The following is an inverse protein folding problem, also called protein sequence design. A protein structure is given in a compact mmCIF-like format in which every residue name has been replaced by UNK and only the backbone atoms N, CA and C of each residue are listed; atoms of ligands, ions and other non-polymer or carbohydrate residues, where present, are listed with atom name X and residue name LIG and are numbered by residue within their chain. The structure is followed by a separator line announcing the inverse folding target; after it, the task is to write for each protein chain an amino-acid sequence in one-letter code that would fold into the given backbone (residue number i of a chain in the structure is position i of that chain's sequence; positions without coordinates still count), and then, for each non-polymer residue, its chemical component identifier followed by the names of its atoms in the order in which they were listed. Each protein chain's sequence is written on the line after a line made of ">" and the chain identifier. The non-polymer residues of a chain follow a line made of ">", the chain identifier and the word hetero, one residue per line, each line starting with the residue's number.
data_IF_203838664868
#
_entry.id   IF_203838664868
#
_cell.length_a   1.000
_cell.length_b   1.000
_cell.length_c   1.000
_cell.angle_alpha   90.00
_cell.angle_beta   90.00
_cell.angle_gamma   90.00
#
_symmetry.space_group_name_H-M   'P 1'
#
loop_
_entity.id
_entity.type
_entity.pdbx_description
1 polymer ?
#
# COMPACT_ATOMS: atom_id res chain seq x y z
N UNK A 1 -17.30 10.36 -4.24
CA UNK A 1 -17.04 9.06 -3.91
C UNK A 1 -15.28 9.48 -5.10
N UNK A 2 -14.52 8.48 -4.56
CA UNK A 2 -12.60 8.56 -4.73
C UNK A 2 -13.01 7.84 -6.36
N UNK A 3 -12.30 8.44 -7.32
CA UNK A 3 -11.90 7.78 -8.73
C UNK A 3 -12.19 6.69 -8.88
N UNK A 4 -12.79 5.56 -9.24
CA UNK A 4 -12.21 3.78 -9.29
C UNK A 4 -10.87 4.19 -10.21
N UNK A 5 -10.48 4.54 -10.93
CA UNK A 5 -8.89 4.70 -11.19
C UNK A 5 -7.65 4.94 -10.44
N UNK A 6 -8.05 5.66 -9.22
CA UNK A 6 -7.14 5.71 -8.04
C UNK A 6 -7.47 4.37 -7.15
N UNK A 7 -8.66 4.26 -6.77
CA UNK A 7 -9.05 2.73 -6.61
C UNK A 7 -8.20 1.71 -7.05
N UNK A 8 -7.78 1.61 -8.18
CA UNK A 8 -7.88 0.56 -9.15
C UNK A 8 -5.85 0.60 -9.05
N UNK A 9 -5.63 1.43 -9.11
CA UNK A 9 -3.73 1.89 -8.96
C UNK A 9 -3.50 1.36 -7.73
N UNK A 10 -3.76 2.13 -6.57
CA UNK A 10 -3.36 1.42 -5.23
C UNK A 10 -3.73 0.02 -5.28
N UNK A 11 -4.69 -0.65 -5.85
CA UNK A 11 -4.95 -2.34 -5.61
C UNK A 11 -4.49 -2.90 -6.27
N UNK A 12 -3.39 -2.01 -7.67
CA UNK A 12 -2.39 -2.51 -8.28
C UNK A 12 -0.79 -3.12 -7.88
N UNK A 13 -0.82 -1.58 -7.34
CA UNK A 13 0.13 -1.14 -6.43
C UNK A 13 1.03 -1.87 -5.27
N UNK A 14 0.00 -2.10 -4.12
CA UNK A 14 -0.51 -3.41 -3.37
C UNK A 14 -0.08 -5.36 -4.26
N UNK A 15 -0.47 -5.12 -5.05
CA UNK A 15 -0.28 -6.61 -5.67
C UNK A 15 1.46 -6.31 -6.16
N UNK A 16 1.34 -5.44 -6.64
CA UNK A 16 3.11 -5.82 -7.60
C UNK A 16 4.26 -5.73 -6.02
N UNK A 17 4.05 -5.36 -5.13
CA UNK A 17 4.95 -5.18 -4.12
C UNK A 17 5.66 -6.86 -3.94
N UNK A 18 4.96 -7.48 -3.75
CA UNK A 18 6.05 -9.07 -3.59
C UNK A 18 6.50 -9.49 -4.71
N UNK A 19 6.12 -9.04 -6.03
CA UNK A 19 6.52 -9.24 -7.17
C UNK A 19 8.09 -8.54 -7.40
N UNK A 20 7.70 -7.18 -7.50
CA UNK A 20 9.14 -6.47 -6.98
C UNK A 20 10.35 -6.80 -5.99
N UNK A 21 9.93 -7.13 -4.94
CA UNK A 21 10.96 -7.84 -4.00
C UNK A 21 11.48 -8.98 -4.83
N UNK A 22 10.44 -10.28 -5.38
CA UNK A 22 11.12 -10.77 -6.02
C UNK A 22 12.43 -10.35 -7.07
N UNK A 23 11.87 -9.40 -7.99
CA UNK A 23 12.84 -9.00 -9.19
C UNK A 23 13.89 -8.35 -8.28
N UNK A 24 13.81 -7.64 -7.17
CA UNK A 24 14.86 -7.41 -6.57
C UNK A 24 16.10 -8.20 -6.08
N UNK A 25 15.37 -9.17 -5.79
CA UNK A 25 15.85 -10.43 -4.92
C UNK A 25 16.74 -11.33 -6.36
N UNK A 26 16.31 -11.29 -7.22
CA UNK A 26 16.69 -12.12 -8.68
C UNK A 26 17.97 -11.28 -9.00
N UNK A 27 17.77 -9.65 -8.85
CA UNK A 27 18.78 -9.26 -10.21
C UNK A 27 19.52 -8.56 -8.98
N UNK A 28 19.37 -8.78 -7.36
CA UNK A 28 20.53 -9.04 -6.60
C UNK A 28 21.36 -9.84 -7.08
N UNK A 29 21.11 -11.21 -7.05
CA UNK A 29 21.97 -12.57 -6.77
C UNK A 29 22.53 -12.10 -8.41
N UNK A 30 21.92 -11.73 -9.33
CA UNK A 30 22.61 -11.96 -10.55
C UNK A 30 23.60 -10.99 -10.55
N UNK A 31 23.86 -9.32 -9.88
CA UNK A 31 24.60 -8.71 -9.56
C UNK A 31 26.20 -9.42 -8.96
N UNK A 32 25.50 -9.82 -7.67
CA UNK A 32 26.52 -11.12 -6.68
C UNK A 32 27.12 -11.83 -8.13
N UNK A 33 26.42 -12.51 -8.63
CA UNK A 33 26.85 -13.21 -9.09
C UNK A 33 28.56 -12.84 -10.26
N UNK A 34 28.37 -11.51 -10.74
CA UNK A 34 28.77 -10.86 -11.67
C UNK A 34 29.82 -10.46 -10.89
N UNK A 35 30.32 -10.56 -9.67
CA UNK A 35 31.40 -10.07 -8.63
C UNK A 35 30.77 -8.35 -8.20
N UNK A 36 30.06 -7.74 -8.35
CA UNK A 36 29.74 -6.92 -7.68
C UNK A 36 29.23 -6.98 -6.16
N UNK A 37 30.62 -7.12 -5.17
CA UNK A 37 30.23 -7.33 -3.95
C UNK A 37 29.21 -6.60 -3.26
N UNK A 38 28.24 -6.69 -2.63
CA UNK A 38 27.14 -6.30 -2.11
C UNK A 38 27.13 -5.73 -0.19
N UNK A 39 28.51 -6.01 0.19
CA UNK A 39 28.66 -6.05 1.55
C UNK A 39 29.09 -4.92 1.69
N UNK A 40 28.20 -4.92 2.93
CA UNK A 40 28.00 -3.21 4.11
C UNK A 40 29.79 -2.67 4.16
N UNK A 41 30.26 -3.76 4.28
CA UNK A 41 32.20 -2.99 4.07
C UNK A 41 32.02 -1.86 3.24
N UNK A 42 31.78 -1.94 2.58
CA UNK A 42 32.44 -0.79 1.33
C UNK A 42 32.23 0.75 1.51
N UNK A 43 32.90 1.36 0.71
CA UNK A 43 32.87 2.73 0.92
C UNK A 43 31.42 3.69 0.85
N UNK A 44 31.02 4.67 1.01
CA UNK A 44 29.21 4.51 0.41
C UNK A 44 29.35 5.17 -1.08
N UNK A 45 30.65 5.52 -1.90
CA UNK A 45 30.69 5.62 -3.25
C UNK A 45 30.74 4.41 -3.67
N UNK A 46 30.83 3.25 -3.43
CA UNK A 46 31.05 2.13 -3.92
C UNK A 46 29.44 1.24 -3.61
N UNK A 47 28.63 1.78 -2.21
CA UNK A 47 27.27 1.03 -2.23
C UNK A 47 26.68 1.79 -3.14
N UNK A 48 26.92 3.25 -3.44
CA UNK A 48 25.78 3.79 -4.28
C UNK A 48 25.95 3.21 -5.38
N UNK A 49 27.40 3.31 -6.56
CA UNK A 49 27.52 2.64 -7.52
C UNK A 49 26.86 0.93 -7.53
N UNK A 50 26.80 0.37 -6.19
CA UNK A 50 26.17 -1.32 -6.62
C UNK A 50 24.97 -1.17 -6.25
N UNK A 51 24.40 0.10 -5.50
CA UNK A 51 22.70 -0.03 -5.55
C UNK A 51 22.16 0.25 -7.06
N UNK A 52 23.31 0.85 -7.82
CA UNK A 52 22.61 1.76 -9.04
C UNK A 52 22.48 0.44 -9.88
N UNK A 53 23.63 -0.54 -9.57
CA UNK A 53 23.45 -1.95 -10.68
C UNK A 53 22.15 -2.48 -10.50
N UNK A 54 21.64 -2.53 -9.48
CA UNK A 54 20.26 -3.46 -9.27
C UNK A 54 18.98 -2.34 -9.73
N UNK A 55 19.46 -0.89 -9.37
CA UNK A 55 17.49 0.17 -9.50
C UNK A 55 17.64 0.33 -11.01
N UNK A 56 18.57 0.23 -11.68
CA UNK A 56 18.17 0.41 -13.36
C UNK A 56 17.93 -0.50 -14.12
N UNK A 57 18.24 -1.57 -14.33
CA UNK A 57 17.08 -3.17 -14.54
C UNK A 57 15.88 -3.28 -14.02
N UNK A 58 15.84 -3.06 -12.49
CA UNK A 58 14.60 -3.23 -12.11
C UNK A 58 13.80 -2.31 -12.24
N UNK A 59 14.18 -0.55 -12.51
CA UNK A 59 13.27 0.30 -13.39
C UNK A 59 12.83 -0.31 -15.15
N UNK A 60 13.73 -0.45 -15.71
CA UNK A 60 13.57 -0.78 -17.26
C UNK A 60 12.60 -1.98 -17.55
N UNK A 61 12.55 -3.23 -16.60
CA UNK A 61 11.81 -4.71 -16.23
C UNK A 61 10.30 -4.09 -15.67
N UNK A 62 10.35 -2.46 -14.68
CA UNK A 62 9.04 -2.46 -14.39
C UNK A 62 8.52 -1.63 -15.91
N UNK A 63 9.21 -0.63 -16.09
CA UNK A 63 8.41 -0.11 -17.46
C UNK A 63 7.97 -1.37 -18.27
N UNK A 64 8.75 -1.80 -19.29
CA UNK A 64 8.27 -3.10 -19.66
C UNK A 64 7.17 -3.64 -19.21
N UNK A 65 7.03 -3.80 -17.74
CA UNK A 65 5.68 -4.45 -17.17
C UNK A 65 4.57 -3.78 -17.29
N UNK A 66 4.78 -2.44 -17.11
CA UNK A 66 3.68 -1.28 -17.00
C UNK A 66 3.01 -0.78 -18.56
N UNK A 67 4.04 -0.97 -19.51
CA UNK A 67 3.01 -1.16 -20.89
C UNK A 67 2.56 -2.15 -21.37
N UNK A 68 2.73 -3.38 -20.70
CA UNK A 68 2.39 -4.45 -21.24
C UNK A 68 0.91 -4.70 -20.05
N UNK A 69 1.08 -4.32 -18.74
CA UNK A 69 -0.56 -4.16 -18.42
C UNK A 69 -1.31 -3.00 -18.68
N UNK A 70 -0.63 -1.81 -18.99
CA UNK A 70 -1.63 -0.84 -19.63
C UNK A 70 -2.33 -1.20 -21.12
N UNK A 71 -1.28 -1.49 -21.98
CA UNK A 71 -2.08 -2.50 -23.30
C UNK A 71 -3.44 -3.49 -22.67
N UNK A 72 -2.63 -4.51 -21.63
CA UNK A 72 -3.81 -5.79 -21.53
C UNK A 72 -5.15 -4.43 -20.98
N UNK A 73 -4.88 -3.21 -19.90
CA UNK A 73 -5.91 -2.73 -19.11
C UNK A 73 -7.23 -2.15 -21.04
N UNK A 74 -6.73 -1.45 -21.40
CA UNK A 74 -7.20 -0.83 -22.50
C UNK A 74 -7.93 -1.65 -23.37
N UNK A 75 -7.19 -2.65 -23.65
CA UNK A 75 -7.77 -4.06 -24.36
C UNK A 75 -9.05 -4.54 -23.70
N UNK A 76 -9.09 -4.24 -22.59
CA UNK A 76 -10.04 -4.97 -21.71
C UNK A 76 -10.97 -3.89 -21.67
N UNK A 77 -10.84 -2.86 -21.86
CA UNK A 77 -11.93 -1.20 -22.37
C UNK A 77 -11.79 -1.00 -20.56
N UNK A 78 -10.78 -1.04 -19.98
CA UNK A 78 -10.42 -0.46 -19.02
C UNK A 78 -10.66 1.52 -19.17
N UNK A 79 -10.95 2.05 -18.02
CA UNK A 79 -11.07 3.66 -18.83
C UNK A 79 -12.43 4.26 -19.81
N UNK A 80 -13.05 3.26 -20.55
CA UNK A 80 -13.71 3.31 -21.42
C UNK A 80 -15.39 3.92 -20.60
N UNK A 81 -15.68 3.85 -19.44
CA UNK A 81 -17.03 3.87 -18.84
C UNK A 81 -16.29 4.89 -17.54
N UNK A 82 -17.47 6.18 -17.32
CA UNK A 82 -17.41 6.78 -15.94
C UNK A 82 -17.55 5.65 -14.65
N UNK A 83 -18.56 5.28 -14.97
CA UNK A 83 -18.75 4.34 -13.36
C UNK A 83 -18.31 2.75 -13.87
N UNK A 84 -17.73 1.92 -12.77
CA UNK A 84 -17.78 0.77 -13.09
C UNK A 84 -18.69 -0.11 -12.05
N UNK A 85 -18.39 -1.42 -11.82
CA UNK A 85 -19.04 -2.25 -11.27
C UNK A 85 -18.26 -3.02 -10.13
N UNK A 86 -18.35 -3.22 -8.99
CA UNK A 86 -17.54 -3.85 -8.27
C UNK A 86 -17.89 -5.65 -7.85
N UNK A 87 -16.94 -6.64 -8.21
CA UNK A 87 -17.23 -8.03 -8.31
C UNK A 87 -16.72 -8.38 -6.71
N UNK A 88 -15.78 -7.91 -6.06
CA UNK A 88 -15.57 -8.35 -5.00
C UNK A 88 -16.16 -6.95 -3.54
N UNK A 89 -17.25 -6.98 -4.02
CA UNK A 89 -18.40 -5.69 -2.85
C UNK A 89 -18.42 -6.44 -1.26
N UNK A 90 -17.72 -6.16 -0.34
CA UNK A 90 -18.31 -6.69 1.15
C UNK A 90 -19.90 -5.97 1.65
N UNK A 91 -20.85 -6.66 1.72
CA UNK A 91 -21.66 -5.97 2.80
C UNK A 91 -21.23 -5.82 3.75
N UNK A 92 -21.93 -4.25 4.28
CA UNK A 92 -21.69 -4.36 5.92
C UNK A 92 -22.53 -5.47 6.36
N UNK A 93 -21.83 -6.64 7.23
CA UNK A 93 -22.15 -7.47 8.50
C UNK A 93 -22.67 -6.70 9.40
N UNK A 94 -24.00 -7.74 9.89
CA UNK A 94 -24.31 -7.24 11.42
C UNK A 94 -23.17 -6.95 12.50
N UNK A 95 -22.39 -7.64 12.20
CA UNK A 95 -21.44 -7.32 13.38
C UNK A 95 -20.72 -5.89 13.04
N UNK A 96 -20.39 -5.51 11.93
CA UNK A 96 -19.95 -4.31 11.67
C UNK A 96 -20.98 -3.21 12.34
N UNK A 97 -22.78 -3.59 12.20
CA UNK A 97 -23.37 -2.57 12.83
C UNK A 97 -23.05 -3.00 14.10
N UNK A 98 -22.88 -3.72 14.89
CA UNK A 98 -23.03 -3.62 16.40
C UNK A 98 -21.17 -2.82 16.96
N UNK A 99 -20.71 -3.42 16.22
CA UNK A 99 -19.00 -2.50 16.38
C UNK A 99 -19.48 -1.10 16.25
N UNK A 100 -19.78 -0.24 15.31
CA UNK A 100 -20.32 0.95 15.14
C UNK A 100 -21.34 1.60 16.02
N UNK A 101 -22.36 0.56 16.26
CA UNK A 101 -23.48 1.50 17.44
C UNK A 101 -22.20 1.12 18.83
N UNK A 102 -21.41 0.23 19.69
CA UNK A 102 -20.52 0.31 20.45
C UNK A 102 -19.56 1.37 20.50
N UNK A 103 -19.30 1.86 19.62
CA UNK A 103 -17.92 3.06 19.17
C UNK A 103 -18.77 3.97 19.66
N UNK A 104 -19.87 4.44 18.92
CA UNK A 104 -20.82 5.80 18.92
C UNK A 104 -21.14 5.85 20.59
N UNK A 105 -22.12 4.58 21.50
CA UNK A 105 -21.96 4.83 22.62
C UNK A 105 -21.15 5.16 23.47
N UNK A 106 -19.86 4.49 23.50
CA UNK A 106 -18.77 4.88 24.09
C UNK A 106 -18.14 6.22 23.79
N UNK A 107 -17.97 6.70 22.65
CA UNK A 107 -17.96 8.00 22.69
C UNK A 107 -18.62 9.04 23.41
N UNK A 108 -20.25 8.65 23.15
CA UNK A 108 -21.36 9.27 23.79
C UNK A 108 -21.21 9.76 25.53
N UNK A 109 -21.16 8.78 25.58
CA UNK A 109 -20.70 8.13 27.32
C UNK A 109 -19.28 8.91 27.57
N UNK A 110 -18.11 8.83 27.16
CA UNK A 110 -16.93 9.80 27.34
C UNK A 110 -16.94 11.45 26.83
N UNK A 111 -18.32 11.70 26.35
CA UNK A 111 -18.45 12.76 26.56
C UNK A 111 -19.20 13.23 27.37
N UNK A 112 -20.58 12.85 27.68
CA UNK A 112 -21.01 13.23 29.20
C UNK A 112 -20.34 13.34 30.09
N UNK A 113 -19.51 11.91 30.26
CA UNK A 113 -18.30 12.14 31.77
C UNK A 113 -17.61 13.57 31.45
N UNK A 114 -17.49 14.06 30.44
CA UNK A 114 -16.24 15.02 29.98
C UNK A 114 -17.19 16.21 30.04
N UNK A 115 -18.73 16.32 30.09
CA UNK A 115 -19.65 17.57 30.32
C UNK A 115 -19.88 17.84 31.81
N UNK A 116 -20.09 16.57 32.55
CA UNK A 116 -20.57 16.63 34.08
C UNK A 116 -19.29 16.68 35.16
N UNK A 117 -17.95 16.74 34.47
CA UNK A 117 -16.69 16.66 35.63
C UNK A 117 -16.17 18.21 35.17
N UNK A 118 -16.86 18.38 34.29
CA UNK A 118 -16.17 20.02 34.08
C UNK A 118 -14.06 20.08 33.30
N UNK A 119 -13.82 18.85 33.58
CA UNK A 119 -12.11 19.07 33.61
C UNK A 119 -12.33 17.71 32.51
N UNK A 120 -10.81 17.76 31.64
CA UNK A 120 -10.43 16.80 30.80
C UNK A 120 -9.79 15.20 31.06
N UNK A 121 -9.71 15.28 32.42
CA UNK A 121 -9.18 13.97 33.35
C UNK A 121 -10.03 13.73 34.07
N UNK A 122 -10.25 12.21 34.32
CA UNK A 122 -10.91 11.40 35.62
C UNK A 122 -10.02 11.37 36.21
N UNK A 123 -10.50 11.97 37.51
CA UNK A 123 -9.58 12.09 38.63
C UNK A 123 -10.14 10.96 39.85
N UNK A 124 -9.70 9.23 40.00
CA UNK A 124 -10.42 8.35 40.45
C UNK A 124 -9.98 8.95 42.24
N UNK A 125 -8.93 9.77 42.91
CA UNK A 125 -8.47 9.85 44.10
C UNK A 125 -8.91 11.04 44.34
N UNK A 126 -9.59 12.02 44.89
CA UNK A 126 -10.26 13.29 45.56
C UNK A 126 -11.42 12.48 46.56
#
# INVERSE_FOLDING_TARGET
>A
GISYKVGYAMAIALRYVPDVQADFTKIRHAQEARGIEMSSKASLLKRLKSMASIIFPLIFSSMDRIDVVSNAMELRGFGKKKTRTWYMGKPLARNDYLTIAFVICFVIVSMVITFYDGNRFYNPFQ
#
